data_IF_930479638893
#
_entry.id   IF_930479638893
#
_cell.length_a   1.000
_cell.length_b   1.000
_cell.length_c   1.000
_cell.angle_alpha   90.00
_cell.angle_beta   90.00
_cell.angle_gamma   90.00
#
_symmetry.space_group_name_H-M   'P 1'
#
loop_
_entity.id
_entity.type
_entity.pdbx_description
1 polymer ?
#
# COMPACT_ATOMS: atom_id res chain seq x y z
N UNK A 1 17.54 -16.31 56.06
CA UNK A 1 16.58 -15.57 56.83
C UNK A 1 15.96 -14.33 56.28
N UNK A 2 15.30 -14.17 55.49
CA UNK A 2 14.60 -12.80 55.23
C UNK A 2 14.25 -11.96 56.10
N UNK A 3 14.60 -11.10 56.39
CA UNK A 3 14.83 -10.05 57.42
C UNK A 3 13.25 -9.46 57.59
N UNK A 4 12.35 -10.01 59.27
CA UNK A 4 10.97 -9.68 58.80
C UNK A 4 10.45 -8.27 58.71
N UNK A 5 11.16 -7.30 58.86
CA UNK A 5 10.82 -6.11 59.12
C UNK A 5 10.48 -5.73 57.75
N UNK A 6 11.91 -6.31 56.93
CA UNK A 6 11.72 -5.69 55.51
C UNK A 6 10.00 -6.10 54.54
N UNK A 7 9.85 -7.59 54.62
CA UNK A 7 8.53 -8.09 54.24
C UNK A 7 7.61 -7.03 54.78
N UNK A 8 7.49 -7.16 55.65
CA UNK A 8 6.19 -6.03 56.58
C UNK A 8 5.86 -4.49 55.98
N UNK A 9 7.42 -4.08 55.64
CA UNK A 9 7.21 -2.42 54.40
C UNK A 9 6.83 -2.72 52.96
N UNK A 10 7.29 -3.48 52.82
CA UNK A 10 6.14 -3.63 51.42
C UNK A 10 4.93 -4.35 50.66
N UNK A 11 4.90 -5.19 52.05
CA UNK A 11 3.37 -5.39 52.40
C UNK A 11 2.74 -4.28 52.41
N UNK A 12 2.62 -3.27 53.71
CA UNK A 12 2.20 -2.09 54.35
C UNK A 12 1.57 -1.53 52.44
N UNK A 13 2.91 -1.24 51.77
CA UNK A 13 2.58 -0.39 50.81
C UNK A 13 2.21 -1.05 49.85
N UNK A 14 1.94 -2.19 49.25
CA UNK A 14 0.79 -2.90 48.39
C UNK A 14 -0.65 -2.44 49.32
N UNK A 15 -0.82 -2.46 50.43
CA UNK A 15 -2.32 -2.57 50.89
C UNK A 15 -2.64 -1.13 50.48
N UNK A 16 -1.74 0.27 50.96
CA UNK A 16 -1.83 0.97 50.63
C UNK A 16 -2.00 1.55 49.17
N UNK A 17 -1.24 1.15 48.18
CA UNK A 17 -1.73 1.50 47.28
C UNK A 17 -2.74 1.21 46.61
N UNK A 18 -3.55 -0.08 46.61
CA UNK A 18 -4.50 -0.39 46.71
C UNK A 18 -5.68 0.11 47.00
N UNK A 19 -5.76 0.44 48.46
CA UNK A 19 -6.39 1.11 48.87
C UNK A 19 -6.82 2.59 48.53
N UNK A 20 -5.75 3.19 48.10
CA UNK A 20 -6.03 4.71 46.98
C UNK A 20 -5.54 4.75 45.40
N UNK A 21 -6.13 3.47 45.30
CA UNK A 21 -5.90 3.30 43.36
C UNK A 21 -6.70 4.29 42.57
N UNK A 22 -8.00 4.48 43.13
CA UNK A 22 -8.99 5.58 42.56
C UNK A 22 -8.25 6.30 42.58
N UNK A 23 -8.07 7.24 43.90
CA UNK A 23 -7.29 8.42 43.73
C UNK A 23 -6.07 8.78 42.98
N UNK A 24 -5.51 8.18 43.30
CA UNK A 24 -3.94 7.73 42.49
C UNK A 24 -4.39 7.80 40.72
N UNK A 25 -5.01 7.29 40.16
CA UNK A 25 -5.89 6.75 39.04
C UNK A 25 -6.45 8.37 38.77
N UNK A 26 -6.95 9.12 39.46
CA UNK A 26 -7.32 10.13 39.16
C UNK A 26 -6.74 11.42 39.10
N UNK A 27 -5.75 11.49 39.93
CA UNK A 27 -4.65 12.30 40.13
C UNK A 27 -3.59 12.25 38.89
N UNK A 28 -3.09 11.08 38.86
CA UNK A 28 -2.27 10.62 37.20
C UNK A 28 -3.16 10.76 36.10
N UNK A 29 -4.17 10.82 35.72
CA UNK A 29 -5.09 11.27 34.52
C UNK A 29 -5.38 12.46 34.60
N UNK A 30 -5.00 13.35 35.72
CA UNK A 30 -5.62 14.77 35.65
C UNK A 30 -3.96 15.37 35.31
N UNK A 31 -3.37 15.16 35.60
CA UNK A 31 -1.72 15.66 35.22
C UNK A 31 -1.34 15.13 33.45
N UNK A 32 -2.07 13.74 33.41
CA UNK A 32 -1.84 13.49 32.04
C UNK A 32 -2.45 14.57 31.05
N UNK A 33 -3.99 14.66 31.30
CA UNK A 33 -4.60 15.43 30.59
C UNK A 33 -3.59 17.10 30.68
N UNK A 34 -3.35 17.64 31.75
CA UNK A 34 -2.87 18.98 31.52
C UNK A 34 -1.49 18.83 30.97
N UNK A 35 -0.71 18.10 31.03
CA UNK A 35 0.91 17.94 30.71
C UNK A 35 1.24 17.20 29.40
N UNK A 36 0.58 15.80 28.73
CA UNK A 36 0.51 15.04 27.74
C UNK A 36 -0.64 15.49 26.44
N UNK A 37 0.29 16.53 25.39
CA UNK A 37 -0.60 16.83 24.30
C UNK A 37 -1.96 15.72 23.78
N UNK A 38 -1.50 14.66 23.54
CA UNK A 38 -2.00 13.41 23.24
C UNK A 38 -3.27 12.84 23.84
N UNK A 39 -3.13 12.91 25.41
CA UNK A 39 -4.00 12.27 26.51
C UNK A 39 -5.23 14.43 26.21
N UNK A 40 -5.21 15.29 25.76
CA UNK A 40 -6.30 15.76 25.99
C UNK A 40 -7.45 15.88 24.44
N UNK A 41 -7.27 14.47 23.73
CA UNK A 41 -8.19 14.14 22.50
C UNK A 41 -9.01 12.71 23.35
N UNK A 42 -8.05 11.84 24.24
CA UNK A 42 -8.44 11.00 24.42
C UNK A 42 -9.76 10.67 25.71
N UNK A 43 -10.26 9.60 24.77
CA UNK A 43 -11.58 9.28 26.29
C UNK A 43 -10.98 8.61 27.45
N UNK A 44 -11.75 8.77 28.67
CA UNK A 44 -10.99 8.75 29.73
C UNK A 44 -11.47 7.06 29.72
N UNK A 45 -11.68 6.32 29.08
CA UNK A 45 -11.62 4.81 29.35
C UNK A 45 -10.08 4.66 28.32
N UNK A 46 -9.61 5.36 27.25
CA UNK A 46 -8.71 5.01 26.42
C UNK A 46 -7.52 5.43 27.15
N UNK A 47 -7.21 6.50 27.96
CA UNK A 47 -6.98 6.69 28.77
C UNK A 47 -6.02 6.14 30.08
N UNK A 48 -7.11 5.49 30.47
CA UNK A 48 -7.12 4.32 31.47
C UNK A 48 -6.89 3.06 31.06
N UNK A 49 -6.96 2.62 29.79
CA UNK A 49 -6.93 0.87 29.31
C UNK A 49 -5.98 0.47 30.84
N UNK A 50 -4.73 0.13 30.47
CA UNK A 50 -3.84 -0.48 31.00
C UNK A 50 -2.99 0.17 31.94
N UNK A 51 -3.57 1.67 32.64
CA UNK A 51 -2.93 1.68 33.58
C UNK A 51 -3.24 1.38 35.00
N UNK A 52 -4.62 0.99 35.38
CA UNK A 52 -5.08 0.50 36.78
C UNK A 52 -4.76 -0.86 36.64
N UNK A 53 -4.67 -1.72 35.86
CA UNK A 53 -3.67 -2.98 35.84
C UNK A 53 -2.41 -3.00 36.14
N UNK A 54 -1.74 -1.97 35.59
CA UNK A 54 -0.56 -2.27 36.12
C UNK A 54 -0.53 -1.65 37.20
N UNK A 55 -1.15 -0.96 37.93
CA UNK A 55 -1.38 -0.77 39.96
C UNK A 55 -1.42 -1.68 40.30
N UNK A 56 -2.34 -2.53 39.94
CA UNK A 56 -2.38 -4.19 40.50
C UNK A 56 -0.76 -4.98 40.29
N UNK A 57 -0.34 -5.12 39.11
CA UNK A 57 0.87 -5.55 38.99
C UNK A 57 1.99 -5.42 40.03
N UNK A 58 1.80 -3.61 40.41
CA UNK A 58 2.50 -3.18 41.34
C UNK A 58 2.51 -4.06 42.57
N UNK A 59 1.62 -3.90 43.05
CA UNK A 59 1.15 -4.09 44.34
C UNK A 59 1.06 -5.60 44.50
N UNK A 60 0.88 -6.46 43.41
CA UNK A 60 1.35 -7.75 43.68
C UNK A 60 3.21 -8.33 43.53
N UNK A 61 4.16 -7.37 42.74
CA UNK A 61 5.07 -7.42 42.84
C UNK A 61 5.61 -7.31 44.27
N UNK A 62 5.02 -6.04 44.89
CA UNK A 62 5.37 -5.39 46.21
C UNK A 62 5.19 -6.51 47.24
N UNK A 63 3.97 -7.62 47.13
CA UNK A 63 3.47 -8.54 47.60
C UNK A 63 4.41 -9.88 47.91
N UNK A 64 5.51 -10.11 46.74
CA UNK A 64 5.91 -11.04 46.26
C UNK A 64 6.87 -11.46 47.18
N UNK A 65 7.27 -12.54 47.19
CA UNK A 65 8.88 -12.95 48.46
C UNK A 65 10.26 -12.43 47.68
N UNK A 66 10.18 -12.38 46.52
CA UNK A 66 11.26 -11.29 45.81
C UNK A 66 11.18 -10.26 44.71
N UNK A 67 10.41 -8.74 45.51
CA UNK A 67 10.13 -8.22 44.88
C UNK A 67 10.87 -7.37 43.97
N UNK A 68 11.64 -7.36 44.33
CA UNK A 68 12.91 -6.60 43.26
C UNK A 68 13.50 -7.30 41.73
N UNK A 69 13.35 -8.50 42.34
CA UNK A 69 13.41 -9.44 40.63
C UNK A 69 12.36 -9.70 40.73
N UNK A 70 11.23 -9.55 41.03
CA UNK A 70 9.71 -9.66 39.99
C UNK A 70 9.51 -8.43 39.26
N UNK A 71 10.07 -7.32 40.10
CA UNK A 71 9.81 -6.01 39.64
C UNK A 71 10.97 -5.87 38.27
N UNK A 72 11.58 -6.68 38.11
CA UNK A 72 12.54 -6.48 36.87
C UNK A 72 12.10 -7.60 35.78
N UNK A 73 10.82 -8.18 36.34
CA UNK A 73 10.60 -9.13 35.17
C UNK A 73 9.50 -9.18 34.30
N UNK A 74 9.22 -9.62 33.46
CA UNK A 74 8.06 -9.15 32.52
C UNK A 74 6.97 -8.43 32.96
N UNK A 75 6.49 -7.69 32.38
CA UNK A 75 5.59 -6.78 32.62
C UNK A 75 4.07 -6.66 30.92
N UNK A 76 3.37 -7.44 30.94
CA UNK A 76 2.70 -7.60 30.06
C UNK A 76 1.20 -6.63 29.82
N UNK A 77 1.25 -6.17 30.78
CA UNK A 77 0.78 -4.56 30.48
C UNK A 77 1.48 -3.44 30.43
N UNK A 78 2.30 -2.98 30.70
CA UNK A 78 3.52 -2.31 30.10
C UNK A 78 3.62 -2.65 28.62
N UNK A 79 3.32 -4.22 28.16
CA UNK A 79 3.67 -4.14 26.66
C UNK A 79 2.57 -3.94 25.96
N UNK A 80 1.11 -4.09 26.23
CA UNK A 80 -0.03 -3.68 25.71
C UNK A 80 -0.45 -2.43 25.81
N UNK A 81 0.10 -1.48 26.91
CA UNK A 81 0.40 -0.04 26.63
C UNK A 81 0.96 0.27 25.78
N UNK A 82 2.31 -0.34 25.49
CA UNK A 82 3.34 0.57 24.37
C UNK A 82 2.55 -0.24 23.01
N UNK A 83 1.60 -0.98 22.72
CA UNK A 83 0.88 -1.34 22.03
C UNK A 83 -0.45 -0.59 21.56
N UNK A 84 -0.72 -0.19 22.47
CA UNK A 84 -2.12 0.32 22.28
C UNK A 84 -1.75 2.01 21.41
N UNK A 85 -0.01 2.35 22.13
CA UNK A 85 -0.43 3.77 22.15
C UNK A 85 0.28 3.45 20.42
N UNK A 86 1.22 3.09 20.28
CA UNK A 86 1.91 2.80 18.84
C UNK A 86 0.43 3.08 17.60
N UNK A 87 -0.52 2.10 17.82
CA UNK A 87 -1.29 2.15 16.92
C UNK A 87 -1.90 3.86 17.05
N UNK A 88 -2.14 4.29 17.81
CA UNK A 88 -2.71 5.64 17.89
C UNK A 88 -1.58 7.21 17.40
N UNK A 89 -1.76 7.56 16.30
CA UNK A 89 -1.25 8.49 15.51
C UNK A 89 -0.70 9.74 16.30
N UNK A 90 -1.28 10.39 17.41
CA UNK A 90 -1.52 11.35 18.16
C UNK A 90 -0.13 11.21 19.13
N UNK A 91 -0.30 9.85 19.49
CA UNK A 91 1.39 10.03 20.44
C UNK A 91 2.56 9.30 19.91
N UNK A 92 3.64 10.24 20.12
CA UNK A 92 5.38 9.71 20.30
C UNK A 92 5.12 9.16 21.56
N UNK A 93 6.95 8.35 21.13
CA UNK A 93 7.53 7.68 22.38
C UNK A 93 7.60 8.18 23.79
N UNK A 94 8.24 9.69 23.27
CA UNK A 94 8.22 10.29 24.58
C UNK A 94 7.71 10.43 25.60
N UNK A 95 5.87 10.56 24.40
CA UNK A 95 4.78 10.57 25.72
C UNK A 95 4.50 9.64 26.33
N UNK A 96 4.84 8.02 25.46
CA UNK A 96 4.48 7.26 26.00
C UNK A 96 5.35 7.03 27.35
N UNK A 97 6.41 7.46 27.38
CA UNK A 97 7.67 7.19 28.44
C UNK A 97 7.42 8.24 29.72
N UNK A 98 6.56 9.43 29.22
CA UNK A 98 6.25 10.56 30.29
C UNK A 98 5.32 10.17 30.54
N UNK A 99 3.95 9.42 30.10
CA UNK A 99 2.79 8.87 31.20
C UNK A 99 3.62 8.10 32.59
N UNK A 100 4.68 7.51 32.38
CA UNK A 100 4.94 6.14 33.54
C UNK A 100 5.69 7.16 34.02
N UNK A 101 6.31 8.41 33.92
CA UNK A 101 7.17 9.33 34.54
C UNK A 101 6.12 10.45 35.75
N UNK A 102 5.20 10.52 35.28
CA UNK A 102 4.07 11.35 35.52
C UNK A 102 3.41 10.30 36.44
N UNK A 103 3.39 9.17 35.78
CA UNK A 103 2.66 8.03 37.37
C UNK A 103 3.43 8.05 37.96
N UNK A 104 5.15 7.85 38.16
CA UNK A 104 6.06 7.86 39.17
C UNK A 104 5.79 8.89 40.32
N UNK A 105 5.52 10.39 39.43
CA UNK A 105 5.38 11.15 40.56
C UNK A 105 3.90 11.37 41.27
N UNK A 106 2.63 11.24 40.79
CA UNK A 106 2.15 11.02 41.67
C UNK A 106 2.51 10.26 42.35
N UNK A 107 2.62 8.44 42.47
CA UNK A 107 2.55 8.04 43.19
C UNK A 107 4.00 8.33 44.12
N UNK A 108 5.13 8.81 43.96
CA UNK A 108 5.74 8.99 44.93
C UNK A 108 4.86 10.42 45.90
N UNK A 109 4.21 11.49 45.51
CA UNK A 109 3.93 12.45 46.08
C UNK A 109 2.67 11.93 47.00
N UNK A 110 1.93 11.42 46.85
CA UNK A 110 0.40 10.77 47.04
C UNK A 110 1.45 10.06 48.89
N UNK A 111 2.64 9.56 48.94
CA UNK A 111 3.32 8.92 49.68
C UNK A 111 4.36 10.18 50.48
N UNK A 112 5.05 11.03 49.79
CA UNK A 112 5.82 11.53 50.45
C UNK A 112 5.43 12.54 51.97
N UNK A 113 4.18 12.50 51.94
CA UNK A 113 3.68 12.98 53.37
C UNK A 113 3.24 12.37 54.37
N UNK A 114 3.10 10.88 54.39
CA UNK A 114 2.82 10.30 55.42
C UNK A 114 4.05 9.69 56.07
N UNK A 115 5.09 9.53 55.39
CA UNK A 115 5.99 8.85 56.07
C UNK A 115 6.43 7.36 55.85
N UNK A 116 5.16 6.74 55.02
CA UNK A 116 5.30 5.46 55.28
C UNK A 116 5.63 4.79 54.01
N UNK A 117 6.16 5.25 53.36
CA UNK A 117 7.16 4.47 52.35
C UNK A 117 8.56 4.06 53.09
N UNK A 118 8.43 2.30 53.46
CA UNK A 118 9.41 1.73 53.37
C UNK A 118 10.93 2.29 52.75
N UNK A 119 11.78 2.34 52.55
CA UNK A 119 13.33 2.07 51.63
C UNK A 119 13.09 1.27 50.60
N UNK A 120 13.16 -0.40 51.12
CA UNK A 120 12.90 -1.07 49.88
C UNK A 120 11.74 -1.17 49.15
N UNK A 121 10.38 -0.68 49.69
CA UNK A 121 9.05 -0.80 48.78
C UNK A 121 9.43 0.38 47.84
N UNK A 122 10.26 1.58 48.32
CA UNK A 122 10.92 2.98 46.73
C UNK A 122 11.51 1.89 46.06
N UNK A 123 12.38 1.45 46.37
CA UNK A 123 13.50 0.48 45.63
C UNK A 123 12.26 -0.32 44.10
N UNK A 124 12.14 -1.29 45.29
CA UNK A 124 10.69 -2.08 44.31
C UNK A 124 10.05 -1.55 43.21
N UNK A 125 9.58 0.21 43.39
CA UNK A 125 8.60 0.70 42.76
C UNK A 125 9.10 1.41 41.60
N UNK A 126 10.47 1.94 41.91
CA UNK A 126 11.38 2.42 40.83
C UNK A 126 11.83 1.35 40.16
N UNK A 127 12.38 0.35 40.34
CA UNK A 127 12.78 -0.76 39.30
C UNK A 127 11.25 -1.27 38.38
N UNK A 128 10.06 -1.30 39.05
CA UNK A 128 9.49 -1.89 38.67
C UNK A 128 8.57 -0.92 37.62
N UNK A 129 8.77 0.21 37.61
CA UNK A 129 8.03 1.46 36.82
C UNK A 129 9.29 1.84 35.90
N UNK A 130 10.36 1.47 36.35
CA UNK A 130 11.68 1.41 35.50
C UNK A 130 11.29 0.51 34.05
N UNK A 131 11.32 -0.95 34.34
CA UNK A 131 11.16 -2.06 33.58
C UNK A 131 9.39 -1.58 32.90
N UNK A 132 9.15 -1.37 32.96
CA UNK A 132 7.29 -0.79 32.51
C UNK A 132 8.08 0.18 31.62
N UNK A 133 8.37 0.74 31.55
CA UNK A 133 8.99 1.90 30.79
C UNK A 133 9.74 1.23 29.55
N UNK A 134 10.63 0.83 30.14
CA UNK A 134 11.77 -0.34 29.03
C UNK A 134 10.44 -0.89 28.16
N UNK A 135 9.49 -1.76 28.43
CA UNK A 135 8.89 -2.70 27.54
C UNK A 135 7.77 -1.97 26.91
N UNK A 136 7.33 -1.30 27.31
CA UNK A 136 6.75 0.12 26.55
C UNK A 136 7.06 0.32 25.45
N UNK A 137 8.07 1.31 25.72
CA UNK A 137 8.69 1.81 24.89
C UNK A 137 9.58 1.17 23.91
N UNK A 138 10.43 -0.18 24.10
CA UNK A 138 10.27 -1.44 23.14
C UNK A 138 9.80 -1.88 22.45
N UNK A 139 8.01 -1.87 22.53
CA UNK A 139 7.38 -2.53 21.98
C UNK A 139 6.51 -1.56 21.44
N UNK A 140 6.78 0.11 21.89
CA UNK A 140 5.75 0.74 20.92
C UNK A 140 6.76 1.06 19.53
N UNK A 141 8.28 1.12 20.17
CA UNK A 141 9.20 1.57 18.62
C UNK A 141 8.93 0.09 17.88
N UNK A 142 8.96 -1.40 18.40
CA UNK A 142 9.29 -2.10 17.14
C UNK A 142 7.89 -1.85 16.28
N UNK A 143 6.62 -1.28 16.84
CA UNK A 143 5.22 -1.60 16.04
C UNK A 143 5.62 -0.05 15.07
N UNK A 144 6.31 0.62 15.31
CA UNK A 144 6.61 2.10 14.74
C UNK A 144 7.27 1.73 13.24
N UNK A 145 8.81 1.07 14.01
CA UNK A 145 9.48 0.62 12.91
C UNK A 145 9.11 -0.60 11.85
N UNK A 146 7.86 -1.29 12.22
CA UNK A 146 7.02 -2.35 11.34
C UNK A 146 6.21 -1.65 10.47
N UNK A 147 5.91 -0.43 11.01
CA UNK A 147 4.51 0.49 10.23
C UNK A 147 5.13 1.34 9.41
N UNK A 148 6.31 1.86 9.60
CA UNK A 148 7.23 2.83 9.04
C UNK A 148 8.02 1.98 7.38
N UNK A 149 8.33 0.70 7.79
CA UNK A 149 8.86 -0.76 6.93
C UNK A 149 7.80 -0.65 6.01
N UNK A 150 6.54 -0.84 6.26
CA UNK A 150 5.41 -1.41 5.88
C UNK A 150 5.67 -0.06 4.43
N UNK A 151 5.01 1.42 4.97
CA UNK A 151 4.90 2.20 4.21
C UNK A 151 5.92 2.17 3.44
N UNK A 152 7.19 2.09 3.58
CA UNK A 152 8.38 2.45 2.61
C UNK A 152 8.15 1.64 1.65
N UNK A 153 7.51 0.14 1.76
CA UNK A 153 7.79 -0.99 0.63
C UNK A 153 6.71 -0.46 0.03
N UNK A 154 5.58 -0.23 0.49
CA UNK A 154 4.50 0.52 -0.15
C UNK A 154 4.87 1.37 -0.72
N UNK A 155 5.40 2.88 -0.84
CA UNK A 155 5.68 3.41 -1.36
C UNK A 155 6.59 3.64 -2.63
N UNK A 156 7.51 2.30 -2.26
CA UNK A 156 8.86 2.00 -3.06
C UNK A 156 7.81 1.19 -4.32
N UNK A 157 7.14 0.44 -4.21
CA UNK A 157 6.22 -0.61 -5.27
C UNK A 157 5.57 0.61 -5.67
N UNK A 158 4.82 1.44 -5.25
CA UNK A 158 3.89 2.21 -6.09
C UNK A 158 4.98 2.94 -7.16
N UNK A 159 6.09 3.73 -6.47
CA UNK A 159 6.92 4.55 -7.23
C UNK A 159 7.65 3.73 -8.72
N UNK A 160 7.93 2.45 -8.36
CA UNK A 160 8.90 1.51 -9.14
C UNK A 160 7.21 0.99 -10.27
N UNK A 161 5.85 1.15 -9.83
CA UNK A 161 5.11 0.64 -11.02
C UNK A 161 4.67 2.25 -11.94
N UNK A 162 4.96 3.46 -11.45
CA UNK A 162 5.01 4.55 -11.96
C UNK A 162 5.77 4.59 -12.81
N UNK A 163 7.34 4.54 -12.21
CA UNK A 163 8.28 4.25 -13.30
C UNK A 163 8.54 3.61 -14.30
N UNK A 164 8.36 2.28 -14.38
CA UNK A 164 8.06 1.29 -15.49
C UNK A 164 6.44 1.92 -16.35
N UNK A 165 5.72 2.57 -15.98
CA UNK A 165 4.45 3.37 -16.72
C UNK A 165 4.64 4.51 -17.66
N UNK A 166 5.58 5.26 -17.22
CA UNK A 166 6.34 5.89 -18.04
C UNK A 166 7.63 5.93 -18.52
N UNK A 167 8.16 4.58 -18.42
CA UNK A 167 9.35 4.15 -19.44
C UNK A 167 8.19 3.61 -20.66
N UNK A 168 7.58 2.79 -19.83
CA UNK A 168 6.85 2.08 -21.26
C UNK A 168 6.23 3.09 -22.72
N UNK A 169 5.22 4.07 -21.64
CA UNK A 169 5.44 4.78 -22.59
C UNK A 169 6.08 5.92 -23.58
N UNK A 170 6.70 6.19 -22.73
CA UNK A 170 8.08 6.84 -23.80
C UNK A 170 8.69 5.84 -24.75
N UNK A 171 8.70 5.01 -24.28
CA UNK A 171 8.85 3.74 -25.51
C UNK A 171 7.98 3.21 -26.66
N UNK A 172 7.23 3.90 -26.16
CA UNK A 172 5.68 3.61 -26.84
C UNK A 172 5.54 4.74 -28.22
N UNK A 173 5.98 6.00 -27.38
CA UNK A 173 5.86 7.16 -27.96
C UNK A 173 7.16 7.44 -29.43
N UNK A 174 8.00 6.87 -28.84
CA UNK A 174 9.37 6.68 -29.50
C UNK A 174 9.36 5.93 -30.55
N UNK A 175 8.39 4.47 -30.66
CA UNK A 175 7.88 3.88 -31.60
C UNK A 175 7.45 4.00 -32.10
N UNK A 176 6.33 4.52 -31.96
CA UNK A 176 5.02 5.09 -33.16
C UNK A 176 5.65 6.31 -33.84
N UNK A 177 6.68 7.29 -33.39
CA UNK A 177 7.22 8.32 -34.23
C UNK A 177 7.85 8.20 -35.25
N UNK A 178 8.81 6.82 -34.77
CA UNK A 178 9.59 6.32 -36.26
C UNK A 178 8.63 5.49 -37.03
N UNK A 179 7.70 4.90 -36.30
CA UNK A 179 6.88 4.40 -37.52
C UNK A 179 6.25 4.92 -38.74
N UNK A 180 5.22 6.42 -37.72
CA UNK A 180 5.28 7.10 -38.75
C UNK A 180 5.90 7.72 -39.65
N UNK A 181 7.11 8.02 -39.08
CA UNK A 181 8.27 9.32 -40.50
C UNK A 181 8.70 7.78 -41.25
N UNK A 182 9.02 6.67 -41.11
CA UNK A 182 9.19 5.70 -41.95
C UNK A 182 8.22 6.19 -43.27
N UNK A 183 7.29 5.78 -43.70
CA UNK A 183 5.91 5.72 -44.46
C UNK A 183 5.96 7.53 -45.26
N UNK A 184 5.87 8.39 -44.30
CA UNK A 184 5.88 9.53 -44.43
C UNK A 184 7.17 10.11 -45.87
N UNK A 185 8.29 9.57 -44.86
CA UNK A 185 9.32 10.10 -45.66
C UNK A 185 9.12 9.17 -46.96
N UNK A 186 8.92 8.03 -47.23
CA UNK A 186 8.48 7.52 -48.52
C UNK A 186 7.66 8.71 -49.04
N UNK A 187 6.41 8.68 -48.84
CA UNK A 187 5.87 9.54 -49.14
C UNK A 187 6.22 11.12 -50.01
N UNK A 188 6.76 11.47 -49.08
CA UNK A 188 7.29 12.54 -49.11
C UNK A 188 8.78 12.59 -50.71
N UNK A 189 9.34 11.21 -51.05
CA UNK A 189 10.13 11.21 -51.21
C UNK A 189 10.04 10.89 -52.93
N UNK A 190 8.59 10.10 -53.43
CA UNK A 190 7.85 9.58 -54.15
C UNK A 190 7.47 11.12 -54.87
N UNK A 191 6.52 12.10 -53.88
CA UNK A 191 6.29 12.94 -54.22
C UNK A 191 7.11 13.93 -54.56
N UNK A 192 8.19 13.82 -54.42
CA UNK A 192 9.23 14.68 -55.22
C UNK A 192 10.20 14.30 -56.58
N UNK A 193 9.87 13.19 -56.57
CA UNK A 193 10.70 12.29 -57.91
C UNK A 193 9.11 12.37 -58.77
N UNK A 194 7.52 12.34 -58.58
CA UNK A 194 6.39 13.43 -59.32
C UNK A 194 6.60 14.32 -59.82
N UNK A 195 7.73 15.38 -59.23
CA UNK A 195 8.48 16.76 -59.72
C UNK A 195 8.79 17.04 -60.65
N UNK A 196 9.69 16.06 -60.56
CA UNK A 196 10.66 15.83 -61.93
C UNK A 196 10.25 16.00 -63.12
N UNK A 197 10.35 16.76 -64.21
CA UNK A 197 10.11 17.18 -65.49
C UNK A 197 10.60 15.43 -66.51
N UNK A 198 11.79 14.64 -66.02
CA UNK A 198 11.99 13.42 -66.77
C UNK A 198 11.46 12.61 -66.33
N UNK A 199 10.02 12.43 -65.39
CA UNK A 199 9.32 11.31 -64.63
C UNK A 199 8.54 10.83 -66.03
N UNK A 200 8.77 9.74 -66.47
CA UNK A 200 7.69 9.23 -67.24
C UNK A 200 6.53 9.08 -66.64
N UNK A 201 5.44 8.61 -67.41
CA UNK A 201 3.68 8.26 -67.12
C UNK A 201 4.11 6.53 -66.54
N UNK A 202 4.69 5.75 -67.25
CA UNK A 202 4.68 4.55 -66.24
C UNK A 202 5.98 4.60 -65.03
N UNK A 203 6.52 5.51 -64.82
CA UNK A 203 7.01 5.78 -63.41
C UNK A 203 6.26 6.85 -62.46
N UNK A 204 5.87 7.54 -63.11
CA UNK A 204 4.49 8.03 -62.04
C UNK A 204 3.15 7.36 -61.89
N UNK A 205 2.84 6.82 -62.62
CA UNK A 205 1.88 5.51 -62.24
C UNK A 205 2.76 4.81 -61.05
N UNK A 206 3.71 4.02 -61.10
CA UNK A 206 4.34 3.30 -59.93
C UNK A 206 4.60 4.44 -58.92
N UNK A 207 5.21 5.47 -58.86
CA UNK A 207 5.04 6.78 -57.68
C UNK A 207 4.03 6.89 -57.10
N UNK A 208 3.03 6.74 -57.52
CA UNK A 208 1.52 6.97 -57.10
C UNK A 208 0.89 5.78 -56.15
N UNK A 209 1.27 4.84 -56.61
CA UNK A 209 0.41 3.50 -55.82
C UNK A 209 1.84 2.93 -54.88
N UNK A 210 3.19 3.52 -54.87
CA UNK A 210 3.80 3.48 -53.66
C UNK A 210 3.46 4.32 -52.53
N UNK A 211 2.69 5.87 -53.18
CA UNK A 211 2.13 6.95 -52.22
C UNK A 211 0.96 6.38 -51.65
N UNK A 212 -0.18 5.64 -52.41
CA UNK A 212 -0.81 4.81 -51.78
C UNK A 212 -0.62 3.97 -50.76
N UNK A 213 -0.05 2.99 -51.24
CA UNK A 213 0.39 1.95 -50.34
C UNK A 213 0.84 2.65 -48.86
N UNK A 214 1.98 3.67 -48.94
CA UNK A 214 2.41 4.13 -47.61
C UNK A 214 1.47 5.21 -46.81
N UNK A 215 0.13 5.48 -47.55
CA UNK A 215 -0.40 5.97 -47.09
C UNK A 215 -1.67 5.48 -46.56
N UNK A 216 -1.85 4.54 -46.57
CA UNK A 216 -2.96 3.25 -45.75
C UNK A 216 -2.07 2.93 -44.94
N UNK A 217 -1.03 2.47 -45.15
CA UNK A 217 -0.10 1.56 -44.11
C UNK A 217 -0.04 2.69 -42.37
N UNK A 218 -0.16 4.47 -42.77
CA UNK A 218 -0.21 5.35 -42.12
C UNK A 218 -1.23 5.69 -41.39
N UNK A 219 -2.70 5.09 -42.33
CA UNK A 219 -4.07 5.44 -41.45
C UNK A 219 -4.14 4.16 -40.35
N UNK A 220 -3.60 3.29 -40.64
CA UNK A 220 -3.79 1.69 -39.99
C UNK A 220 -3.06 1.96 -38.57
N UNK A 221 -1.91 2.88 -38.76
CA UNK A 221 -0.85 3.08 -37.26
C UNK A 221 -2.01 4.28 -36.38
N UNK A 222 -2.41 5.16 -37.13
CA UNK A 222 -2.69 5.87 -36.78
C UNK A 222 -4.34 4.95 -36.04
N UNK A 223 -5.14 4.47 -36.43
CA UNK A 223 -6.22 3.74 -36.21
C UNK A 223 -5.62 2.70 -34.94
N UNK A 224 -4.89 2.15 -35.30
CA UNK A 224 -3.99 1.25 -33.86
C UNK A 224 -3.77 2.44 -32.67
N UNK A 225 -3.41 3.20 -32.97
CA UNK A 225 -2.81 4.24 -31.93
C UNK A 225 -4.05 4.60 -30.95
N UNK A 226 -5.30 4.80 -32.18
CA UNK A 226 -6.60 5.12 -31.09
C UNK A 226 -7.17 4.64 -30.80
N UNK A 227 -6.94 2.92 -31.30
CA UNK A 227 -7.84 2.12 -30.63
C UNK A 227 -7.31 1.53 -29.10
N UNK A 228 -5.90 1.24 -29.18
CA UNK A 228 -5.59 1.57 -27.84
C UNK A 228 -5.68 2.59 -27.00
N UNK A 229 -5.52 3.57 -27.11
CA UNK A 229 -6.09 4.62 -26.32
C UNK A 229 -7.48 4.48 -25.56
N UNK A 230 -8.38 4.11 -26.52
CA UNK A 230 -9.82 3.85 -26.19
C UNK A 230 -9.64 2.41 -25.35
N UNK A 231 -9.16 1.56 -25.30
CA UNK A 231 -8.21 0.59 -24.56
C UNK A 231 -8.18 0.72 -23.22
N UNK A 232 -7.20 1.81 -23.05
CA UNK A 232 -6.46 2.25 -21.98
C UNK A 232 -7.76 3.32 -21.14
N UNK A 233 -8.41 3.67 -22.14
CA UNK A 233 -9.48 4.61 -21.33
C UNK A 233 -10.85 3.88 -20.78
N UNK A 234 -10.68 2.39 -21.33
CA UNK A 234 -11.89 2.00 -20.94
C UNK A 234 -13.22 2.16 -21.87
N UNK A 235 -13.07 2.49 -22.80
CA UNK A 235 -13.70 3.34 -23.94
C UNK A 235 -13.88 2.24 -25.21
N UNK A 236 -13.03 1.29 -25.08
CA UNK A 236 -13.56 0.26 -26.27
C UNK A 236 -14.60 -0.87 -25.69
N UNK A 237 -15.84 -0.25 -26.70
CA UNK A 237 -17.32 -1.11 -26.33
C UNK A 237 -16.97 -2.28 -27.48
N UNK A 238 -17.09 -3.48 -27.02
CA UNK A 238 -17.76 -4.81 -28.67
C UNK A 238 -18.73 -4.14 -28.62
N UNK A 239 -19.38 -4.32 -30.29
CA UNK A 239 -20.94 -4.37 -30.26
C UNK A 239 -20.93 -5.30 -30.08
N UNK A 240 -22.62 -5.90 -29.75
CA UNK A 240 -23.15 -7.57 -29.67
C UNK A 240 -24.46 -7.66 -30.79
N UNK A 241 -23.70 -7.81 -32.16
CA UNK A 241 -24.85 -7.44 -32.92
C UNK A 241 -25.40 -8.83 -33.46
N UNK A 242 -25.87 -9.57 -33.97
CA UNK A 242 -26.84 -10.66 -34.72
C UNK A 242 -26.25 -10.99 -35.91
N UNK A 243 -25.30 -11.57 -36.41
CA UNK A 243 -24.95 -12.05 -38.09
C UNK A 243 -24.52 -12.91 -38.53
N UNK A 244 -24.68 -13.71 -39.47
CA UNK A 244 -23.96 -15.11 -40.21
C UNK A 244 -22.98 -15.19 -40.19
N UNK A 245 -22.43 -15.86 -39.40
CA UNK A 245 -20.86 -16.12 -38.99
C UNK A 245 -20.51 -17.16 -40.57
N UNK A 246 -21.16 -17.73 -40.95
CA UNK A 246 -20.86 -18.31 -42.19
C UNK A 246 -20.61 -17.37 -43.51
N UNK A 247 -21.64 -15.81 -43.92
CA UNK A 247 -21.07 -15.60 -44.36
C UNK A 247 -20.03 -14.76 -44.41
N UNK A 248 -19.68 -14.27 -43.02
CA UNK A 248 -18.61 -13.74 -42.06
C UNK A 248 -17.19 -14.25 -43.00
N UNK A 249 -17.21 -15.77 -42.43
CA UNK A 249 -16.17 -16.47 -42.86
C UNK A 249 -15.96 -16.98 -44.26
N UNK A 250 -17.11 -17.19 -45.13
CA UNK A 250 -16.97 -17.36 -46.61
C UNK A 250 -16.04 -16.03 -46.86
N UNK A 251 -16.69 -14.54 -46.55
CA UNK A 251 -16.28 -13.51 -47.12
C UNK A 251 -14.85 -13.32 -46.94
N UNK A 252 -14.79 -13.38 -45.43
CA UNK A 252 -12.86 -13.41 -45.01
C UNK A 252 -12.28 -14.28 -46.13
N UNK A 253 -12.70 -15.77 -45.96
CA UNK A 253 -11.67 -16.70 -46.72
C UNK A 253 -11.68 -16.06 -48.16
N UNK A 254 -12.76 -15.58 -48.66
CA UNK A 254 -12.22 -14.65 -50.09
C UNK A 254 -11.75 -13.83 -50.64
N UNK A 255 -11.66 -13.53 -49.34
CA UNK A 255 -10.17 -11.91 -49.07
C UNK A 255 -9.06 -12.52 -48.85
N UNK A 256 -8.98 -13.32 -47.08
CA UNK A 256 -7.41 -13.90 -46.97
C UNK A 256 -6.99 -14.78 -48.17
N UNK A 257 -8.19 -15.45 -49.22
CA UNK A 257 -7.49 -16.79 -49.85
C UNK A 257 -6.53 -15.31 -51.10
N UNK A 258 -7.38 -14.43 -51.77
CA UNK A 258 -6.69 -13.62 -52.81
C UNK A 258 -5.56 -13.07 -52.17
N UNK A 259 -5.32 -12.78 -51.12
CA UNK A 259 -3.70 -11.64 -50.66
C UNK A 259 -2.98 -13.12 -50.69
N UNK A 260 -3.77 -14.36 -50.16
CA UNK A 260 -2.22 -15.45 -50.29
C UNK A 260 -1.50 -15.76 -51.29
N UNK A 261 -3.14 -15.87 -52.64
CA UNK A 261 -2.41 -16.43 -54.34
C UNK A 261 -1.23 -14.84 -54.14
N UNK A 262 -1.60 -13.86 -54.01
CA UNK A 262 -0.56 -12.55 -54.32
C UNK A 262 0.70 -12.84 -53.61
N UNK A 263 0.80 -13.83 -52.77
CA UNK A 263 1.85 -13.89 -51.90
C UNK A 263 2.60 -15.49 -52.29
N UNK A 264 1.77 -16.21 -53.35
CA UNK A 264 2.35 -17.26 -53.21
C UNK A 264 2.17 -18.83 -52.40
N UNK A 265 0.69 -18.35 -51.58
CA UNK A 265 0.26 -19.04 -50.58
C UNK A 265 -0.42 -19.86 -50.70
N UNK A 266 -0.73 -21.12 -50.79
CA UNK A 266 -2.13 -21.43 -50.44
C UNK A 266 -3.16 -21.46 -48.98
N UNK A 267 -4.85 -20.96 -48.79
CA UNK A 267 -5.18 -20.41 -47.94
C UNK A 267 -6.26 -21.53 -47.89
N UNK A 268 -6.69 -22.29 -46.59
CA UNK A 268 -8.12 -23.26 -46.71
C UNK A 268 -8.31 -22.90 -45.55
N UNK A 269 -9.79 -22.98 -45.43
CA UNK A 269 -10.95 -22.29 -44.07
C UNK A 269 -11.43 -23.51 -43.98
N UNK A 270 -11.36 -24.53 -43.02
CA UNK A 270 -12.15 -25.91 -42.58
C UNK A 270 -12.55 -25.77 -41.70
N UNK A 271 -13.87 -25.85 -41.04
CA UNK A 271 -14.66 -26.49 -39.91
C UNK A 271 -14.43 -27.42 -39.60
N UNK A 272 -13.57 -28.29 -38.04
CA UNK A 272 -13.28 -29.43 -37.72
C UNK A 272 -15.01 -29.74 -37.11
N UNK A 273 -15.71 -29.20 -37.16
CA UNK A 273 -17.39 -29.14 -36.23
C UNK A 273 -18.67 -27.97 -36.86
N UNK A 274 -19.79 -28.95 -36.21
CA UNK A 274 -20.78 -27.95 -36.71
C UNK A 274 -20.91 -26.33 -36.64
N UNK A 275 -20.59 -25.32 -37.36
CA UNK A 275 -20.49 -23.74 -37.53
C UNK A 275 -22.16 -23.14 -37.07
N UNK A 276 -22.29 -22.60 -36.41
CA UNK A 276 -23.53 -22.19 -35.64
C UNK A 276 -23.74 -21.39 -37.26
N UNK A 277 -25.27 -20.90 -37.27
CA UNK A 277 -25.25 -20.27 -38.58
C UNK A 277 -25.59 -18.49 -38.39
N UNK A 278 -25.58 -18.54 -37.20
CA UNK A 278 -25.38 -16.59 -36.43
C UNK A 278 -24.74 -16.87 -35.21
N UNK A 279 -24.11 -16.02 -35.10
CA UNK A 279 -23.51 -15.90 -33.71
C UNK A 279 -23.77 -13.88 -33.36
N UNK A 280 -23.73 -13.90 -31.85
CA UNK A 280 -23.81 -12.30 -31.55
C UNK A 280 -22.39 -11.91 -31.28
N UNK A 281 -21.89 -11.12 -31.84
CA UNK A 281 -20.33 -10.37 -31.34
C UNK A 281 -20.03 -9.33 -32.11
N UNK A 282 -18.98 -8.61 -32.17
CA UNK A 282 -18.76 -7.28 -32.69
C UNK A 282 -17.88 -8.39 -34.43
N UNK A 283 -18.62 -7.73 -35.49
CA UNK A 283 -18.43 -8.15 -37.11
C UNK A 283 -16.76 -7.99 -37.13
N UNK A 284 -16.45 -6.26 -36.92
CA UNK A 284 -15.40 -5.97 -37.40
C UNK A 284 -14.33 -6.06 -36.32
N UNK A 285 -14.29 -6.45 -35.16
CA UNK A 285 -13.50 -6.52 -34.51
C UNK A 285 -12.84 -7.88 -34.49
N UNK A 286 -14.05 -8.81 -34.71
CA UNK A 286 -13.59 -10.41 -35.70
C UNK A 286 -12.66 -10.66 -36.56
N UNK A 287 -13.10 -9.82 -37.72
CA UNK A 287 -12.59 -9.03 -38.91
C UNK A 287 -11.12 -9.04 -38.38
N UNK A 288 -11.07 -8.36 -37.64
CA UNK A 288 -9.69 -7.43 -37.42
C UNK A 288 -8.50 -8.56 -36.52
N UNK A 289 -9.33 -9.33 -35.58
CA UNK A 289 -8.21 -10.80 -35.30
C UNK A 289 -7.48 -11.28 -36.15
N UNK A 290 -9.14 -11.69 -37.34
CA UNK A 290 -8.37 -12.82 -38.05
C UNK A 290 -8.03 -12.37 -39.15
N UNK A 291 -7.32 -10.95 -39.63
CA UNK A 291 -7.00 -10.28 -40.31
C UNK A 291 -5.60 -10.51 -40.24
#
# INVERSE_FOLDING_TARGET
>A
MVDTKVTLGCLGTATLILNRKSELMSAWETICRATVPAAKSQTRIALRDSMPEFIEQLARTLRSTEPLHVAESNSEVAREHGEDRALQTEYDLEQVIYEYHLFRKVLFSSFLYDQNLAPNAAETIHAFIDHGIRKAAVTYAAIEASYQLEQRTELSLSRQAAERANLAKTAFLANMSHEIRTPLGAIMGFVSLLRDDDTTAEEADGHLEIIERHTHHLLRIVDDILDLTKVESGKLTAENIEFSLVQFLAEFGSFAGLKARENGLVFELRAETLVPETIVSDPAKLRQILS
#
